data_IF_385908047242
#
_entry.id   IF_385908047242
#
_cell.length_a   1.000
_cell.length_b   1.000
_cell.length_c   1.000
_cell.angle_alpha   90.00
_cell.angle_beta   90.00
_cell.angle_gamma   90.00
#
_symmetry.space_group_name_H-M   'P 1'
#
loop_
_entity.id
_entity.type
_entity.pdbx_description
1 polymer ?
#
# COMPACT_ATOMS: atom_id res chain seq x y z
N UNK A 1 -17.51 -2.48 20.24
CA UNK A 1 -15.78 -2.56 19.86
C UNK A 1 -15.49 -1.86 21.23
N UNK A 2 -14.30 -1.79 21.67
CA UNK A 2 -13.71 -0.89 22.77
C UNK A 2 -12.67 0.22 21.93
N UNK A 3 -12.61 1.08 22.46
CA UNK A 3 -12.19 2.21 22.20
C UNK A 3 -10.68 2.31 21.76
N UNK A 4 -10.30 2.97 20.91
CA UNK A 4 -8.70 2.57 20.99
C UNK A 4 -7.55 3.26 21.70
N UNK A 5 -6.90 2.70 22.00
CA UNK A 5 -5.54 3.80 22.74
C UNK A 5 -5.15 4.81 22.15
N UNK A 6 -5.72 5.73 23.88
CA UNK A 6 -5.52 7.13 23.57
C UNK A 6 -4.19 7.69 22.64
N UNK A 7 -3.01 7.20 22.58
CA UNK A 7 -1.97 7.79 21.36
C UNK A 7 -2.14 6.97 20.36
N UNK A 8 -2.81 6.01 20.36
CA UNK A 8 -3.40 5.99 18.63
C UNK A 8 -4.29 6.66 18.27
N UNK A 9 -5.10 7.05 18.95
CA UNK A 9 -6.64 7.86 18.46
C UNK A 9 -6.00 9.38 18.31
N UNK A 10 -4.75 10.30 19.41
CA UNK A 10 -4.47 11.35 18.66
C UNK A 10 -3.83 11.43 17.72
N UNK A 11 -2.69 10.10 17.20
CA UNK A 11 -2.05 10.09 16.11
C UNK A 11 -3.26 9.87 14.93
N UNK A 12 -3.89 9.37 15.09
CA UNK A 12 -4.87 9.26 13.88
C UNK A 12 -5.39 10.37 13.55
N UNK A 13 -6.32 11.28 14.17
CA UNK A 13 -6.86 12.53 14.99
C UNK A 13 -6.03 13.31 14.20
N UNK A 14 -4.80 13.41 14.40
CA UNK A 14 -3.78 13.95 13.55
C UNK A 14 -3.93 13.97 12.31
N UNK A 15 -3.78 13.10 11.73
CA UNK A 15 -3.72 12.29 10.11
C UNK A 15 -5.09 12.88 9.19
N UNK A 16 -6.37 13.02 9.95
CA UNK A 16 -7.69 13.66 9.61
C UNK A 16 -6.94 15.17 9.67
N UNK A 17 -6.42 15.66 10.88
CA UNK A 17 -6.01 17.30 10.29
C UNK A 17 -5.23 17.59 9.30
N UNK A 18 -4.39 17.23 9.29
CA UNK A 18 -3.81 17.03 8.13
C UNK A 18 -3.82 17.02 6.71
N UNK A 19 -4.63 15.87 6.54
CA UNK A 19 -5.32 15.77 5.30
C UNK A 19 -6.33 16.63 5.16
N UNK A 20 -6.91 17.43 6.25
CA UNK A 20 -8.00 17.88 5.55
C UNK A 20 -7.21 19.72 5.69
N UNK A 21 -6.58 20.08 5.91
CA UNK A 21 -5.40 21.27 5.97
C UNK A 21 -4.81 21.01 4.39
N UNK A 22 -4.57 19.74 4.16
CA UNK A 22 -3.61 19.69 3.05
C UNK A 22 -4.49 19.50 1.57
N UNK A 23 -5.88 19.24 1.62
CA UNK A 23 -6.81 18.62 0.49
C UNK A 23 -7.87 19.03 0.81
N UNK A 24 -8.32 19.81 1.77
CA UNK A 24 -9.78 20.66 2.01
C UNK A 24 -10.40 19.45 2.58
N UNK A 25 -10.40 17.80 2.26
CA UNK A 25 -10.92 17.01 2.76
C UNK A 25 -10.84 15.96 3.77
N UNK A 26 -12.12 15.83 4.69
CA UNK A 26 -12.04 15.23 6.03
C UNK A 26 -12.18 14.06 5.91
N UNK A 27 -11.73 13.31 6.01
CA UNK A 27 -11.57 11.26 6.54
C UNK A 27 -11.86 10.97 7.40
N UNK A 28 -12.95 10.49 7.69
CA UNK A 28 -13.82 9.63 8.36
C UNK A 28 -13.74 8.38 8.95
N UNK A 29 -12.65 7.58 8.59
CA UNK A 29 -12.23 6.17 9.43
C UNK A 29 -13.15 5.19 8.47
N UNK A 30 -13.83 5.71 7.50
CA UNK A 30 -14.72 4.63 5.97
C UNK A 30 -13.42 4.22 5.09
N UNK A 31 -13.41 2.94 4.73
CA UNK A 31 -12.61 2.45 3.41
C UNK A 31 -12.43 3.27 2.04
N UNK A 32 -13.90 4.15 2.03
CA UNK A 32 -14.01 4.64 0.83
C UNK A 32 -13.02 5.76 0.47
N UNK A 33 -12.62 6.40 1.73
CA UNK A 33 -11.86 7.81 2.31
C UNK A 33 -10.65 7.05 2.00
N UNK A 34 -9.80 6.11 2.00
CA UNK A 34 -8.35 6.07 1.72
C UNK A 34 -7.63 6.20 0.13
N UNK A 35 -8.43 6.58 -0.68
CA UNK A 35 -7.82 7.14 -2.06
C UNK A 35 -7.42 8.66 -1.90
N UNK A 36 -8.32 9.32 -0.99
CA UNK A 36 -7.65 10.34 -0.56
C UNK A 36 -6.67 10.46 0.44
N UNK A 37 -6.56 9.58 1.18
CA UNK A 37 -5.56 9.42 2.36
C UNK A 37 -3.83 8.87 0.94
N UNK A 38 -4.20 7.88 -0.08
CA UNK A 38 -3.56 7.73 -1.07
C UNK A 38 -3.23 8.90 -1.40
N UNK A 39 -3.51 9.95 -2.07
CA UNK A 39 -3.19 11.14 -2.48
C UNK A 39 -2.65 11.88 -1.94
N UNK A 40 -2.64 12.28 -0.61
CA UNK A 40 -2.15 13.08 0.69
C UNK A 40 -0.89 12.08 0.57
N UNK A 41 -0.72 10.80 0.46
CA UNK A 41 1.13 9.96 0.71
C UNK A 41 1.61 11.14 -0.17
N UNK A 42 1.61 11.15 -1.46
CA UNK A 42 1.77 11.61 -2.60
C UNK A 42 2.24 12.51 -2.66
N UNK A 43 0.85 13.98 -2.32
CA UNK A 43 1.43 15.10 -1.70
C UNK A 43 2.85 15.29 -0.86
N UNK A 44 2.54 14.97 0.43
CA UNK A 44 3.32 14.52 1.70
C UNK A 44 4.93 14.24 1.04
N UNK A 45 5.30 12.89 0.41
CA UNK A 45 6.61 12.22 -0.01
C UNK A 45 6.97 14.01 -0.84
N UNK A 46 6.07 14.93 -1.65
CA UNK A 46 7.07 15.87 -1.95
C UNK A 46 7.28 16.85 -1.18
N UNK A 47 6.12 17.07 -0.52
CA UNK A 47 6.67 18.55 0.83
C UNK A 47 7.48 17.93 1.49
N UNK A 48 8.08 16.58 2.20
CA UNK A 48 9.19 16.77 2.83
C UNK A 48 10.45 15.41 2.71
N UNK A 49 10.30 16.03 0.89
CA UNK A 49 11.34 15.90 0.06
C UNK A 49 13.05 15.65 0.96
N UNK A 50 12.99 17.50 1.31
CA UNK A 50 13.82 17.73 1.98
C UNK A 50 14.03 18.30 3.39
N UNK A 51 12.58 17.65 3.72
CA UNK A 51 12.58 17.69 5.47
C UNK A 51 12.05 16.19 5.64
N UNK A 52 13.39 15.42 5.81
CA UNK A 52 12.95 14.08 6.26
C UNK A 52 12.52 13.73 8.10
N UNK A 53 13.07 14.77 8.41
CA UNK A 53 13.00 14.34 9.87
C UNK A 53 11.41 14.56 9.92
N UNK A 54 10.31 15.13 9.11
CA UNK A 54 9.26 15.01 9.25
C UNK A 54 8.14 14.12 9.24
N UNK A 55 9.49 13.25 8.15
CA UNK A 55 8.31 11.54 8.22
C UNK A 55 8.24 10.69 8.84
N UNK A 56 9.18 10.51 10.35
CA UNK A 56 8.44 9.52 11.24
C UNK A 56 6.83 10.18 11.39
N UNK A 57 7.15 11.01 11.90
CA UNK A 57 5.46 11.76 12.52
C UNK A 57 4.46 11.86 11.61
N UNK A 58 4.49 11.86 10.06
CA UNK A 58 3.42 11.70 8.99
C UNK A 58 3.62 9.99 9.26
N UNK A 59 4.67 9.28 9.34
CA UNK A 59 4.08 7.71 8.70
C UNK A 59 3.30 7.23 10.30
N UNK A 60 3.48 7.80 11.64
CA UNK A 60 2.85 7.29 12.87
C UNK A 60 1.31 7.36 12.76
N UNK A 61 1.00 8.97 12.09
CA UNK A 61 -0.22 9.38 11.79
C UNK A 61 -1.09 8.76 11.13
N UNK A 62 -0.73 8.56 10.02
CA UNK A 62 -1.08 7.98 8.71
C UNK A 62 -1.38 6.48 9.14
N UNK A 63 -0.47 5.72 9.62
CA UNK A 63 -0.38 4.26 10.14
C UNK A 63 -1.43 4.20 11.35
N UNK A 64 -1.25 5.06 12.45
CA UNK A 64 -2.71 5.18 13.26
C UNK A 64 -3.78 4.92 12.30
N UNK A 65 -3.71 6.45 11.65
CA UNK A 65 -5.26 6.45 10.81
C UNK A 65 -5.54 5.00 9.79
N UNK A 66 -4.94 4.34 9.78
CA UNK A 66 -5.26 3.57 8.37
C UNK A 66 -5.44 2.12 9.64
N UNK A 67 -4.90 2.00 10.51
CA UNK A 67 -5.03 0.91 11.59
C UNK A 67 -6.47 0.78 12.27
N UNK A 68 -6.79 2.05 12.31
CA UNK A 68 -8.12 2.27 12.93
C UNK A 68 -9.51 1.94 12.01
N UNK A 69 -9.01 1.83 10.88
CA UNK A 69 -10.47 1.70 9.40
C UNK A 69 -9.64 0.06 9.42
N UNK A 70 -8.70 -0.21 9.37
CA UNK A 70 -8.82 -2.08 9.70
C UNK A 70 -9.26 -2.82 11.01
N UNK A 71 -9.06 -1.85 11.49
CA UNK A 71 -9.29 -1.91 13.07
C UNK A 71 -11.46 -2.33 13.35
N UNK A 72 -11.49 -1.01 12.45
CA UNK A 72 -13.38 -1.19 12.87
C UNK A 72 -13.62 -1.99 11.63
N UNK A 73 -13.09 -2.28 10.86
CA UNK A 73 -13.85 -2.71 9.49
C UNK A 73 -13.74 -4.61 9.58
N UNK A 74 -11.90 -4.97 10.14
CA UNK A 74 -12.01 -6.59 10.47
C UNK A 74 -12.15 -6.90 12.37
N UNK A 75 -13.04 -5.89 12.92
CA UNK A 75 -13.25 -6.49 14.40
C UNK A 75 -11.72 -6.29 15.08
N UNK A 76 -10.63 -5.55 14.79
CA UNK A 76 -9.29 -5.97 15.20
C UNK A 76 -9.03 -5.07 16.95
N UNK A 77 -7.69 -5.34 17.34
CA UNK A 77 -7.51 -4.31 18.86
C UNK A 77 -5.96 -4.65 18.54
N UNK A 78 -5.74 -3.03 19.38
CA UNK A 78 -4.47 -2.66 19.10
C UNK A 78 -3.84 -3.02 20.18
N UNK A 79 -2.34 -3.75 19.55
CA UNK A 79 -1.04 -4.05 20.94
C UNK A 79 -0.42 -2.81 20.54
N UNK A 80 0.48 -2.27 21.64
CA UNK A 80 1.40 -1.41 21.69
C UNK A 80 2.17 -1.86 22.54
N UNK A 81 3.36 -3.02 21.90
CA UNK A 81 4.62 -3.24 22.86
C UNK A 81 5.10 -2.16 23.87
N UNK A 82 6.20 -1.33 22.60
CA UNK A 82 6.39 -0.46 23.25
C UNK A 82 5.81 0.73 22.87
N UNK A 83 5.72 1.14 24.39
CA UNK A 83 4.78 3.12 23.99
C UNK A 83 5.93 4.10 23.29
N UNK A 84 7.11 3.96 23.63
CA UNK A 84 8.03 4.20 22.93
C UNK A 84 8.44 4.74 21.61
N UNK A 85 8.44 3.30 21.25
CA UNK A 85 8.59 3.13 19.58
C UNK A 85 7.22 2.76 19.26
N UNK A 86 6.50 3.94 18.19
CA UNK A 86 4.97 3.68 17.59
C UNK A 86 5.42 2.57 16.26
N UNK A 87 6.57 2.34 15.58
CA UNK A 87 6.52 1.77 14.81
C UNK A 87 6.35 0.14 15.19
N UNK A 88 6.40 -0.64 16.63
CA UNK A 88 6.44 -2.06 16.94
C UNK A 88 5.18 -2.06 16.82
N UNK A 89 3.88 -0.75 16.49
CA UNK A 89 2.50 -0.80 17.41
C UNK A 89 1.57 -1.69 16.23
N UNK A 90 0.55 -2.61 16.60
CA UNK A 90 0.07 -3.56 15.38
C UNK A 90 -1.77 -3.43 15.68
N UNK A 91 -2.16 -3.98 14.93
CA UNK A 91 -3.55 -4.59 14.90
C UNK A 91 -3.45 -5.66 14.81
N UNK A 92 -3.76 -6.42 15.62
CA UNK A 92 -4.78 -8.16 15.52
C UNK A 92 -6.02 -8.21 15.66
N UNK A 93 -6.57 -9.32 14.61
CA UNK A 93 -7.53 -9.62 13.74
C UNK A 93 -8.31 -10.29 15.09
N UNK A 94 -9.87 -10.06 15.53
CA UNK A 94 -10.68 -11.07 15.95
C UNK A 94 -10.84 -11.89 15.35
N UNK A 95 -11.46 -11.76 14.05
CA UNK A 95 -12.28 -13.30 13.28
C UNK A 95 -10.74 -14.49 12.84
N UNK A 96 -9.52 -13.69 12.45
CA UNK A 96 -8.10 -14.61 12.41
C UNK A 96 -7.03 -14.12 12.23
N UNK A 97 -6.33 -15.27 12.34
CA UNK A 97 -5.34 -14.71 12.87
C UNK A 97 -4.07 -13.97 11.60
N UNK A 98 -4.45 -12.85 11.95
CA UNK A 98 -3.63 -11.64 11.04
C UNK A 98 -3.16 -10.53 12.28
N UNK A 99 -1.62 -10.11 11.83
CA UNK A 99 -1.29 -8.65 12.16
C UNK A 99 -0.98 -8.44 11.40
N UNK A 100 -1.43 -7.12 11.67
CA UNK A 100 -0.98 -5.49 10.77
C UNK A 100 -0.47 -4.64 11.17
N UNK A 101 0.76 -4.43 10.48
CA UNK A 101 1.61 -3.17 11.22
C UNK A 101 1.74 -1.97 10.36
N UNK A 102 0.84 -1.37 10.40
CA UNK A 102 0.31 -0.14 9.14
C UNK A 102 0.62 1.32 9.62
N UNK A 103 1.73 1.42 10.56
CA UNK A 103 3.18 2.59 11.13
C UNK A 103 4.32 1.97 9.72
N UNK A 104 4.60 1.05 9.42
CA UNK A 104 5.54 0.45 8.61
C UNK A 104 5.30 0.90 7.65
N UNK A 105 3.79 0.18 7.05
CA UNK A 105 2.89 0.40 5.79
C UNK A 105 3.16 1.54 5.51
N UNK A 106 2.97 2.74 5.99
CA UNK A 106 3.12 4.19 6.49
C UNK A 106 4.32 4.77 5.70
N UNK A 107 5.13 4.45 6.59
CA UNK A 107 6.97 4.32 6.48
C UNK A 107 7.25 4.27 5.15
N UNK A 108 7.00 2.88 4.57
CA UNK A 108 7.65 2.65 3.00
C UNK A 108 6.72 3.05 2.24
N UNK A 109 5.56 3.75 1.97
CA UNK A 109 4.38 4.25 1.30
C UNK A 109 5.35 6.08 1.36
N UNK A 110 5.84 6.97 2.70
CA UNK A 110 6.79 7.37 2.30
C UNK A 110 7.99 7.60 2.17
N UNK A 111 8.54 6.37 1.83
CA UNK A 111 9.98 6.66 1.51
C UNK A 111 9.99 6.09 -0.10
N UNK A 112 9.22 5.51 -0.80
CA UNK A 112 8.66 5.61 -2.07
C UNK A 112 9.68 7.02 -2.56
N UNK A 113 10.04 6.82 -4.09
CA UNK A 113 10.56 7.77 -4.80
C UNK A 113 9.65 8.63 -5.38
N UNK A 114 9.47 9.96 -5.48
CA UNK A 114 8.14 10.83 -5.72
C UNK A 114 7.97 10.34 -7.30
N UNK A 115 6.72 10.09 -7.66
CA UNK A 115 5.97 9.24 -8.88
C UNK A 115 6.62 10.30 -10.04
N UNK A 116 7.18 10.29 -10.98
CA UNK A 116 7.49 11.19 -12.27
C UNK A 116 6.29 11.65 -13.02
N UNK A 117 5.95 12.93 -13.38
CA UNK A 117 4.87 13.56 -13.87
C UNK A 117 4.43 12.29 -14.93
N UNK A 118 3.50 12.54 -15.24
CA UNK A 118 3.54 11.14 -16.37
C UNK A 118 3.21 11.66 -18.00
N UNK A 119 3.61 11.42 -18.46
CA UNK A 119 4.21 12.05 -19.67
C UNK A 119 2.91 11.91 -20.51
N UNK A 120 2.20 13.03 -20.54
CA UNK A 120 0.91 13.65 -20.90
C UNK A 120 1.49 14.13 -22.81
N UNK A 121 2.67 13.39 -23.04
CA UNK A 121 2.78 13.70 -24.91
C UNK A 121 1.70 12.61 -25.30
N UNK A 122 0.86 13.69 -26.70
CA UNK A 122 -0.24 12.88 -27.37
C UNK A 122 0.62 11.46 -27.76
N UNK A 123 -0.43 10.59 -27.65
CA UNK A 123 0.09 9.14 -28.51
C UNK A 123 -0.23 9.60 -29.78
N UNK A 124 1.65 9.53 -30.17
CA UNK A 124 1.91 9.45 -31.71
C UNK A 124 1.09 8.87 -32.62
N UNK A 125 -0.31 9.10 -33.29
CA UNK A 125 -0.85 8.14 -34.24
C UNK A 125 0.48 7.41 -35.18
N UNK A 126 0.26 6.69 -35.29
CA UNK A 126 1.36 5.55 -36.34
C UNK A 126 0.84 6.44 -37.71
N UNK A 127 1.14 6.88 -38.24
CA UNK A 127 0.99 7.50 -39.90
C UNK A 127 1.15 5.85 -40.28
N UNK A 128 -0.06 5.51 -41.09
CA UNK A 128 -0.12 4.35 -42.14
C UNK A 128 1.13 4.98 -42.97
N UNK A 129 1.81 4.29 -43.24
CA UNK A 129 3.03 4.22 -44.27
C UNK A 129 2.01 3.63 -45.58
N UNK A 130 1.95 4.87 -46.71
CA UNK A 130 1.65 4.47 -47.78
C UNK A 130 2.46 4.61 -48.96
N UNK A 131 3.44 3.67 -49.11
CA UNK A 131 4.26 2.94 -49.95
C UNK A 131 4.18 4.08 -51.37
N UNK A 132 5.27 4.58 -51.89
CA UNK A 132 5.50 5.10 -52.70
C UNK A 132 6.84 4.68 -53.31
N UNK A 133 7.32 4.04 -54.06
CA UNK A 133 8.83 3.75 -54.55
C UNK A 133 9.69 5.03 -55.61
N UNK A 134 10.49 4.38 -55.51
CA UNK A 134 10.92 5.34 -56.36
C UNK A 134 12.32 6.84 -55.98
N UNK A 135 14.03 6.45 -55.63
CA UNK A 135 14.18 6.75 -56.46
C UNK A 135 16.10 6.78 -56.02
N UNK A 136 16.98 6.18 -56.34
CA UNK A 136 18.25 6.45 -56.41
C UNK A 136 19.05 7.82 -56.54
N UNK A 137 19.79 7.99 -55.32
CA UNK A 137 20.64 9.01 -55.77
C UNK A 137 21.58 8.86 -54.26
N UNK A 138 22.73 8.53 -54.47
CA UNK A 138 24.02 9.33 -53.72
C UNK A 138 23.75 10.01 -52.95
N UNK A 139 24.03 10.44 -51.63
CA UNK A 139 25.44 11.10 -50.79
C UNK A 139 25.01 11.43 -49.88
N UNK A 140 26.59 11.50 -49.37
CA UNK A 140 27.28 11.81 -48.12
C UNK A 140 26.64 12.18 -46.69
N UNK A 141 26.59 11.99 -45.09
CA UNK A 141 27.20 12.82 -44.06
C UNK A 141 26.01 13.24 -43.26
N UNK A 142 25.93 12.61 -42.61
CA UNK A 142 25.36 13.53 -41.10
C UNK A 142 25.09 12.45 -39.82
N UNK A 143 26.10 13.06 -39.02
CA UNK A 143 26.60 12.44 -37.17
C UNK A 143 25.12 11.44 -36.96
N UNK A 144 25.23 10.56 -36.91
CA UNK A 144 24.06 9.35 -35.87
C UNK A 144 24.17 10.00 -34.27
N UNK A 145 23.37 11.17 -33.78
CA UNK A 145 23.44 11.56 -32.54
C UNK A 145 22.52 10.31 -32.19
N UNK A 146 23.14 8.77 -31.49
CA UNK A 146 22.59 8.03 -30.91
C UNK A 146 21.56 8.73 -29.70
N UNK A 147 20.38 9.03 -30.24
CA UNK A 147 19.39 8.16 -30.18
C UNK A 147 19.05 7.05 -28.80
N UNK A 148 19.42 6.88 -27.85
CA UNK A 148 19.47 6.13 -26.54
C UNK A 148 17.81 6.18 -25.96
N UNK A 149 17.36 4.66 -27.09
CA UNK A 149 16.32 4.69 -26.59
C UNK A 149 16.54 3.89 -25.26
N UNK A 150 16.10 4.47 -24.28
CA UNK A 150 15.86 3.58 -22.60
C UNK A 150 15.18 2.77 -22.99
N UNK A 151 15.55 1.53 -23.47
CA UNK A 151 14.89 0.20 -22.85
C UNK A 151 13.92 0.32 -21.65
N UNK A 152 12.96 -0.14 -21.93
CA UNK A 152 11.56 0.20 -20.67
C UNK A 152 12.74 -0.47 -19.39
N UNK A 153 12.41 0.17 -18.33
CA UNK A 153 13.22 -0.14 -17.00
C UNK A 153 11.73 -0.81 -16.47
N UNK A 154 12.66 -2.07 -16.34
CA UNK A 154 11.51 -3.52 -16.53
C UNK A 154 11.18 -3.21 -14.88
N UNK A 155 10.06 -2.70 -14.93
CA UNK A 155 9.39 -2.62 -13.82
C UNK A 155 9.35 -4.02 -12.90
N UNK A 156 10.41 -4.05 -11.98
CA UNK A 156 10.02 -5.00 -10.64
C UNK A 156 9.15 -5.22 -10.36
N UNK A 157 8.06 -6.25 -10.58
CA UNK A 157 6.88 -6.20 -10.21
C UNK A 157 7.06 -6.81 -8.31
N UNK A 158 6.53 -5.87 -7.50
CA UNK A 158 6.64 -6.43 -6.44
C UNK A 158 5.92 -8.08 -6.23
N UNK A 159 6.71 -8.56 -5.48
CA UNK A 159 6.36 -10.20 -4.91
C UNK A 159 5.05 -9.87 -4.12
N UNK A 160 3.54 -10.06 -4.25
CA UNK A 160 2.52 -10.01 -3.30
C UNK A 160 3.03 -10.73 -1.86
N UNK A 161 3.68 -11.57 -1.86
CA UNK A 161 4.41 -12.41 -0.47
C UNK A 161 5.41 -12.02 0.35
N UNK A 162 6.07 -10.92 -0.42
CA UNK A 162 7.28 -9.91 0.11
C UNK A 162 6.89 -9.80 1.73
N UNK A 163 5.45 -9.43 1.68
CA UNK A 163 4.38 -8.43 3.11
C UNK A 163 3.94 -9.62 4.09
N UNK A 164 4.02 -11.22 3.71
CA UNK A 164 3.34 -12.19 4.50
C UNK A 164 4.34 -12.24 5.73
N UNK A 165 5.35 -11.39 6.22
CA UNK A 165 6.30 -12.32 7.11
C UNK A 165 6.21 -11.12 8.21
N UNK A 166 6.99 -10.64 9.36
CA UNK A 166 7.26 -10.09 10.41
C UNK A 166 7.05 -8.38 9.93
N UNK A 167 7.12 -8.18 8.87
CA UNK A 167 7.67 -6.83 8.35
C UNK A 167 5.86 -5.70 8.31
N UNK A 168 5.03 -6.53 7.52
CA UNK A 168 3.63 -5.67 7.41
C UNK A 168 2.70 -6.45 7.95
N UNK A 169 2.34 -8.02 7.23
CA UNK A 169 1.23 -9.08 7.18
C UNK A 169 2.15 -10.27 8.44
N UNK A 170 1.24 -10.24 9.67
CA UNK A 170 2.27 -12.00 9.46
C UNK A 170 1.16 -12.48 9.97
N UNK A 171 1.26 -14.18 9.67
CA UNK A 171 -0.33 -14.71 9.70
C UNK A 171 0.42 -16.37 10.49
N UNK A 172 -0.65 -17.21 10.77
CA UNK A 172 0.08 -18.38 11.37
C UNK A 172 0.81 -19.23 9.89
N UNK A 173 1.47 -19.80 10.55
CA UNK A 173 2.84 -20.63 9.08
C UNK A 173 2.05 -21.56 8.40
N UNK A 174 0.74 -22.18 9.00
CA UNK A 174 0.06 -23.04 8.32
C UNK A 174 -1.15 -22.38 7.75
N UNK A 175 -1.34 -21.34 7.61
CA UNK A 175 -2.21 -20.40 6.53
C UNK A 175 -1.41 -19.97 5.33
N UNK A 176 -0.23 -19.61 5.53
CA UNK A 176 1.01 -18.88 4.33
C UNK A 176 0.36 -18.93 3.50
N UNK A 177 0.41 -20.45 2.97
CA UNK A 177 0.31 -21.30 1.67
C UNK A 177 -0.81 -20.71 1.10
N UNK A 178 -1.62 -21.08 1.97
CA UNK A 178 -3.19 -20.71 1.08
C UNK A 178 -3.10 -19.23 0.68
N UNK A 179 -3.06 -18.07 1.68
CA UNK A 179 -2.96 -17.18 1.57
C UNK A 179 -2.32 -16.13 0.13
N UNK A 180 -0.74 -17.30 -0.04
CA UNK A 180 0.13 -17.16 -1.11
C UNK A 180 -0.42 -17.58 -2.46
N UNK A 181 -1.67 -18.62 -2.56
CA UNK A 181 -2.30 -18.72 -3.36
C UNK A 181 -2.84 -18.00 -4.22
N UNK A 182 -3.85 -17.85 -2.76
CA UNK A 182 -4.71 -16.20 -3.74
C UNK A 182 -4.27 -15.38 -3.97
N UNK A 183 -3.05 -14.82 -3.42
CA UNK A 183 -2.33 -13.61 -3.45
C UNK A 183 -2.00 -13.65 -4.97
N UNK A 184 -1.09 -14.84 -5.70
CA UNK A 184 -0.66 -15.01 -7.19
C UNK A 184 -1.42 -14.65 -7.84
N UNK A 185 -3.15 -14.88 -7.49
CA UNK A 185 -3.60 -14.51 -8.50
C UNK A 185 -4.38 -13.10 -9.02
N UNK A 186 -3.93 -12.38 -8.05
CA UNK A 186 -3.76 -10.84 -8.26
C UNK A 186 -3.32 -10.46 -9.52
N UNK A 187 -3.88 -9.30 -10.32
CA UNK A 187 -3.03 -8.79 -11.06
C UNK A 187 -1.92 -8.10 -10.52
N UNK A 188 -0.62 -7.53 -11.36
CA UNK A 188 0.17 -6.54 -11.27
C UNK A 188 -0.29 -5.64 -11.34
N UNK A 189 0.30 -4.36 -10.16
CA UNK A 189 -0.28 -3.23 -10.00
C UNK A 189 1.43 -2.92 -10.27
N UNK A 190 1.15 -1.21 -10.18
CA UNK A 190 1.98 -0.24 -10.19
C UNK A 190 2.81 -0.27 -8.82
N UNK A 191 4.37 0.08 -8.78
CA UNK A 191 4.94 0.44 -7.26
C UNK A 191 4.55 1.29 -6.52
N UNK A 192 3.71 2.65 -7.08
CA UNK A 192 3.23 3.13 -5.83
C UNK A 192 1.35 2.53 -5.52
N UNK A 193 1.03 1.75 -6.17
CA UNK A 193 -0.47 1.07 -5.92
C UNK A 193 -0.32 0.16 -4.92
N UNK A 194 1.11 -0.47 -5.30
CA UNK A 194 1.81 -1.72 -4.06
C UNK A 194 1.83 -1.00 -2.96
N UNK A 195 1.96 -0.29 -2.52
CA UNK A 195 2.21 0.51 -1.28
C UNK A 195 1.19 1.79 -0.61
N UNK A 196 -0.10 1.41 -1.95
CA UNK A 196 -0.65 2.66 -1.03
C UNK A 196 -1.60 1.90 -0.12
N UNK A 197 -1.85 2.51 0.81
CA UNK A 197 -3.21 2.04 2.28
C UNK A 197 -4.58 2.04 1.45
N UNK A 198 -4.96 2.17 0.27
CA UNK A 198 -6.39 1.44 0.10
C UNK A 198 -6.04 -0.24 -0.45
N UNK A 199 -5.04 -0.11 -1.55
CA UNK A 199 -4.59 -1.27 -1.88
C UNK A 199 -4.24 -2.51 -0.96
N UNK A 200 -3.24 -1.63 0.22
CA UNK A 200 -3.37 -2.87 1.50
C UNK A 200 -4.54 -3.33 2.31
N UNK A 201 -5.35 -2.33 2.13
CA UNK A 201 -6.50 -2.42 2.73
C UNK A 201 -7.14 -3.90 2.34
N UNK A 202 -7.77 -3.88 0.87
CA UNK A 202 -7.93 -4.66 -0.23
C UNK A 202 -7.24 -5.84 0.18
N UNK A 203 -5.86 -5.81 -0.17
CA UNK A 203 -5.37 -7.15 0.47
C UNK A 203 -5.67 -7.81 1.92
N UNK A 204 -5.78 -6.91 2.97
CA UNK A 204 -6.27 -7.56 4.26
C UNK A 204 -7.30 -8.16 3.92
N UNK A 205 -8.41 -7.70 3.46
CA UNK A 205 -9.90 -8.01 2.94
C UNK A 205 -9.74 -9.59 2.39
N UNK A 206 -9.30 -9.42 1.08
CA UNK A 206 -8.83 -10.83 0.13
C UNK A 206 -8.01 -11.76 1.39
N UNK A 207 -6.80 -11.57 2.85
CA UNK A 207 -6.84 -12.20 3.16
C UNK A 207 -7.34 -13.09 4.34
N UNK A 208 -8.50 -12.00 4.96
CA UNK A 208 -9.43 -12.35 6.00
C UNK A 208 -10.60 -13.48 5.25
N UNK A 209 -11.04 -13.55 4.05
CA UNK A 209 -11.87 -13.94 3.14
C UNK A 209 -11.00 -15.32 2.80
N UNK A 210 -9.93 -15.50 2.59
CA UNK A 210 -8.79 -16.75 2.39
C UNK A 210 -9.53 -17.53 3.54
N UNK A 211 -8.66 -17.26 4.81
CA UNK A 211 -8.66 -17.28 5.84
C UNK A 211 -10.01 -17.89 6.60
N UNK A 212 -10.79 -17.39 6.32
CA UNK A 212 -12.41 -17.94 6.65
C UNK A 212 -12.63 -19.11 6.06
N UNK A 213 -12.26 -18.87 4.42
CA UNK A 213 -12.96 -19.86 3.13
C UNK A 213 -12.04 -20.96 4.05
N UNK A 214 -10.70 -21.28 4.20
CA UNK A 214 -10.14 -22.47 4.90
C UNK A 214 -10.58 -22.83 6.51
N UNK A 215 -10.95 -22.38 7.17
CA UNK A 215 -11.61 -22.72 8.06
C UNK A 215 -12.94 -23.67 7.82
N UNK A 216 -13.60 -22.68 7.31
CA UNK A 216 -14.88 -23.44 7.06
C UNK A 216 -14.54 -24.88 6.17
N UNK A 217 -13.50 -24.78 5.43
CA UNK A 217 -13.46 -26.17 4.37
C UNK A 217 -12.62 -27.21 5.78
N UNK A 218 -11.74 -26.52 6.63
CA UNK A 218 -11.89 -27.39 7.78
C UNK A 218 -12.87 -27.77 8.67
N UNK A 219 -14.22 -27.94 8.58
CA UNK A 219 -15.19 -27.56 9.49
C UNK A 219 -15.43 -26.99 10.42
N UNK A 220 -14.51 -25.69 10.82
CA UNK A 220 -14.27 -24.90 11.54
C UNK A 220 -15.80 -23.97 11.79
N UNK A 221 -16.08 -23.00 12.56
CA UNK A 221 -16.59 -21.67 11.91
C UNK A 221 -15.54 -20.24 11.44
N UNK A 222 -16.25 -19.85 10.48
CA UNK A 222 -15.48 -19.16 9.63
C UNK A 222 -14.69 -17.81 10.51
N UNK A 223 -15.15 -17.76 11.97
CA UNK A 223 -14.53 -16.42 12.76
C UNK A 223 -13.70 -17.26 13.82
N UNK A 224 -12.52 -17.20 14.18
CA UNK A 224 -12.00 -17.08 15.20
C UNK A 224 -12.25 -16.94 16.04
N UNK A 225 -12.76 -15.50 16.68
CA UNK A 225 -13.12 -14.84 18.04
C UNK A 225 -12.26 -15.15 18.55
N UNK A 226 -10.88 -14.70 18.06
CA UNK A 226 -9.39 -14.36 19.13
C UNK A 226 -9.45 -13.39 19.72
N UNK A 227 -8.67 -13.78 21.20
CA UNK A 227 -8.67 -12.53 21.68
C UNK A 227 -7.20 -12.04 21.79
N UNK A 228 -6.56 -11.25 22.88
CA UNK A 228 -5.42 -10.45 22.91
C UNK A 228 -4.55 -11.63 23.11
N UNK A 229 -4.97 -12.63 24.08
CA UNK A 229 -3.78 -13.67 24.89
C UNK A 229 -3.74 -14.68 23.63
N UNK A 230 -4.69 -14.62 22.33
CA UNK A 230 -4.52 -15.94 21.03
C UNK A 230 -3.02 -15.39 20.56
N UNK A 231 -2.48 -14.32 20.24
CA UNK A 231 -1.30 -13.48 19.64
C UNK A 231 -0.13 -13.49 20.85
N UNK A 232 0.27 -14.28 21.86
CA UNK A 232 1.37 -14.50 22.77
C UNK A 232 2.57 -15.38 22.42
#
# INVERSE_FOLDING_TARGET
>A
MKPPPRAVQDLADSCVRFVERALGFKLDFEPETLPVLDHYIEKAREDTRDRKEARPLLAQAIGAYLGEVARRQFQGFWRLEDEHDPRSWRVELEPVYLILRPIELATRALDLPPTPPRDTSPIRERKDEEDDEDDEDENEGTEAAAESEKAPEEAVVPDPTDDLGPALLELDEDDRAAVAERLALLPPVSDAEYHAPSTHLEVVEIIVEALRACRMAAGMEADAHLEPDDYS
#
